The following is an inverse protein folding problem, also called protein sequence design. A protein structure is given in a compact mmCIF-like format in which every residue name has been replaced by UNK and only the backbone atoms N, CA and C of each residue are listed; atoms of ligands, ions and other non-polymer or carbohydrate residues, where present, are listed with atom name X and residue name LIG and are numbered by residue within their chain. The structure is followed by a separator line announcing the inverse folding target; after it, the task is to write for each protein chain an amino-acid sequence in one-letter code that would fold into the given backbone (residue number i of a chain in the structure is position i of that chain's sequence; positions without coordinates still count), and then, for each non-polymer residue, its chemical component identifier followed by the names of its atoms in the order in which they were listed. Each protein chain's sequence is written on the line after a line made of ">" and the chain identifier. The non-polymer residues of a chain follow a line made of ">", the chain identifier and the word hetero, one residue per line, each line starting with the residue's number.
data_IF_193742743433
#
_entry.id   IF_193742743433
#
_cell.length_a   1.000
_cell.length_b   1.000
_cell.length_c   1.000
_cell.angle_alpha   90.00
_cell.angle_beta   90.00
_cell.angle_gamma   90.00
#
_symmetry.space_group_name_H-M   'P 1'
#
loop_
_entity.id
_entity.type
_entity.pdbx_description
1 polymer ?
#
# COMPACT_ATOMS: atom_id res chain seq x y z
N UNK A 1 4.87 3.98 -30.35
CA UNK A 1 4.14 3.42 -29.24
C UNK A 1 2.98 4.53 -28.98
N UNK A 2 1.80 4.22 -29.15
CA UNK A 2 0.34 4.67 -29.27
C UNK A 2 -0.58 4.96 -27.71
N UNK A 3 -0.98 5.59 -26.86
CA UNK A 3 -1.62 5.01 -25.62
C UNK A 3 -2.94 4.34 -25.83
N UNK A 4 -3.38 4.24 -26.89
CA UNK A 4 -4.46 2.89 -27.04
C UNK A 4 -4.19 1.98 -27.75
N UNK A 5 -2.89 1.55 -27.65
CA UNK A 5 -2.45 0.66 -28.42
C UNK A 5 -2.89 -0.76 -27.54
N UNK A 6 -3.61 -1.84 -27.80
CA UNK A 6 -4.28 -2.63 -27.16
C UNK A 6 -3.80 -3.99 -27.15
N UNK A 7 -3.21 -4.14 -25.79
CA UNK A 7 -2.23 -5.13 -25.40
C UNK A 7 -3.06 -6.85 -25.12
N UNK A 8 -2.96 -7.77 -25.79
CA UNK A 8 -3.32 -9.40 -25.57
C UNK A 8 -3.10 -9.61 -23.98
N UNK A 9 -3.75 -10.44 -23.30
CA UNK A 9 -3.83 -10.99 -22.38
C UNK A 9 -2.85 -12.18 -22.68
N UNK A 10 -1.61 -12.34 -22.16
CA UNK A 10 -0.82 -13.51 -22.02
C UNK A 10 -1.25 -13.82 -20.62
N UNK A 11 -1.21 -15.21 -20.06
CA UNK A 11 -1.35 -16.06 -19.10
C UNK A 11 -1.11 -15.22 -18.13
N UNK A 12 -0.22 -14.85 -17.68
CA UNK A 12 0.74 -14.21 -16.83
C UNK A 12 -0.18 -12.85 -16.43
N UNK A 13 -0.06 -12.12 -17.40
CA UNK A 13 -1.07 -10.75 -17.56
C UNK A 13 -2.41 -10.71 -16.84
N UNK A 14 -3.12 -11.90 -17.53
CA UNK A 14 -4.76 -12.15 -17.08
C UNK A 14 -4.37 -12.65 -15.17
N UNK A 15 -3.58 -13.49 -15.08
CA UNK A 15 -3.18 -14.12 -13.56
C UNK A 15 -3.30 -12.38 -13.03
N UNK A 16 -2.20 -11.42 -13.07
CA UNK A 16 -1.92 -10.55 -12.70
C UNK A 16 -3.43 -9.55 -12.43
N UNK A 17 -3.84 -9.18 -13.82
CA UNK A 17 -5.29 -8.87 -13.80
C UNK A 17 -6.32 -9.43 -12.19
N UNK A 18 -6.24 -11.15 -12.69
CA UNK A 18 -7.10 -11.21 -11.28
C UNK A 18 -6.73 -10.78 -10.10
N UNK A 19 -5.69 -10.86 -9.76
CA UNK A 19 -4.99 -10.48 -8.45
C UNK A 19 -5.45 -9.22 -8.02
N UNK A 20 -5.50 -8.45 -9.14
CA UNK A 20 -5.33 -6.95 -8.99
C UNK A 20 -7.38 -6.80 -8.46
N UNK A 21 -8.15 -7.52 -9.15
CA UNK A 21 -9.64 -7.66 -8.82
C UNK A 21 -9.48 -8.26 -7.61
N UNK A 22 -9.00 -9.09 -7.39
CA UNK A 22 -10.07 -9.84 -5.99
C UNK A 22 -8.98 -9.16 -4.84
N UNK A 23 -8.03 -9.20 -4.95
CA UNK A 23 -7.07 -8.05 -3.70
C UNK A 23 -7.56 -6.99 -3.60
N UNK A 24 -7.21 -5.91 -4.62
CA UNK A 24 -7.87 -4.68 -4.33
C UNK A 24 -8.93 -4.01 -4.95
N UNK A 25 -9.38 -4.73 -5.60
CA UNK A 25 -10.70 -4.71 -5.42
C UNK A 25 -11.69 -4.86 -4.13
N UNK A 26 -11.45 -6.02 -3.50
CA UNK A 26 -11.79 -6.41 -3.08
C UNK A 26 -11.57 -5.70 -1.42
N UNK A 27 -10.06 -5.14 -1.24
CA UNK A 27 -9.97 -4.27 -0.30
C UNK A 27 -10.74 -2.61 -0.19
N UNK A 28 -10.61 -2.75 -1.83
CA UNK A 28 -11.42 -1.47 -1.95
C UNK A 28 -12.85 -1.28 -1.11
N UNK A 29 -13.70 -2.04 -2.37
CA UNK A 29 -15.06 -2.85 -1.30
C UNK A 29 -15.07 -2.70 0.36
N UNK A 30 -14.50 -3.34 0.95
CA UNK A 30 -14.07 -3.89 1.93
C UNK A 30 -13.91 -2.30 3.18
N UNK A 31 -12.79 -1.46 2.84
CA UNK A 31 -12.29 -0.55 3.24
C UNK A 31 -13.55 0.79 2.77
N UNK A 32 -14.06 0.67 1.92
CA UNK A 32 -15.39 1.76 1.48
C UNK A 32 -16.32 1.40 2.54
N UNK A 33 -16.80 0.44 2.84
CA UNK A 33 -17.91 -0.08 3.41
C UNK A 33 -17.88 -0.43 4.91
N UNK A 34 -16.77 -0.70 5.01
CA UNK A 34 -16.35 -0.42 7.24
C UNK A 34 -16.00 0.49 7.99
N UNK A 35 -16.42 1.50 7.32
CA UNK A 35 -16.31 3.00 7.74
C UNK A 35 -17.14 3.74 8.81
N UNK A 36 -17.65 3.14 9.23
CA UNK A 36 -18.60 2.81 11.06
C UNK A 36 -18.44 2.62 11.90
N UNK A 37 -17.81 1.36 11.87
CA UNK A 37 -17.07 0.20 12.86
C UNK A 37 -16.77 1.05 14.21
N UNK A 38 -16.36 0.08 14.96
CA UNK A 38 -16.51 0.64 16.57
C UNK A 38 -15.05 1.78 16.36
N UNK A 39 -15.60 2.10 17.28
CA UNK A 39 -14.46 3.18 17.85
C UNK A 39 -12.76 3.22 17.94
N UNK A 40 -12.27 3.67 16.89
CA UNK A 40 -10.53 3.20 17.46
C UNK A 40 -9.86 4.04 18.95
N UNK A 41 -9.41 2.97 19.15
CA UNK A 41 -8.68 3.36 20.77
C UNK A 41 -7.69 4.71 20.46
N UNK A 42 -7.19 4.81 19.06
CA UNK A 42 -6.14 6.06 18.96
C UNK A 42 -6.99 7.30 18.58
N UNK A 43 -8.01 7.86 18.11
CA UNK A 43 -8.93 8.58 18.39
C UNK A 43 -9.84 9.19 19.53
N UNK A 44 -9.62 8.67 20.84
CA UNK A 44 -10.25 8.90 22.05
C UNK A 44 -9.45 9.58 22.22
N UNK A 45 -9.68 10.91 22.76
CA UNK A 45 -9.34 12.21 23.41
C UNK A 45 -10.22 12.33 25.20
N UNK A 46 -10.23 12.77 26.33
CA UNK A 46 -10.33 12.52 27.09
C UNK A 46 -11.57 11.70 27.31
N UNK A 47 -11.92 9.94 26.98
CA UNK A 47 -13.17 9.09 26.89
C UNK A 47 -13.96 9.41 25.96
N UNK A 48 -13.46 10.75 25.08
CA UNK A 48 -14.30 10.91 23.83
C UNK A 48 -14.10 10.69 22.52
N UNK A 49 -14.58 10.46 21.48
CA UNK A 49 -13.85 10.19 20.11
C UNK A 49 -13.72 11.44 19.81
N UNK A 50 -12.45 11.95 19.50
CA UNK A 50 -12.42 13.17 18.86
C UNK A 50 -12.90 13.47 17.47
N UNK A 51 -13.55 14.44 17.42
CA UNK A 51 -14.30 14.12 15.60
C UNK A 51 -13.20 14.32 14.41
N UNK A 52 -11.90 15.73 14.54
CA UNK A 52 -11.20 16.05 13.94
C UNK A 52 -10.42 14.61 13.51
N UNK A 53 -9.73 13.86 14.71
CA UNK A 53 -8.88 12.55 14.40
C UNK A 53 -9.46 11.62 13.70
N UNK A 54 -10.73 11.52 13.84
CA UNK A 54 -11.68 10.63 13.66
C UNK A 54 -11.98 10.91 12.13
N UNK A 55 -12.07 11.77 11.78
CA UNK A 55 -12.45 12.61 10.34
C UNK A 55 -11.38 12.15 9.24
N UNK A 56 -10.20 12.97 10.01
CA UNK A 56 -8.66 12.91 9.11
C UNK A 56 -8.32 11.50 9.24
N UNK A 57 -8.64 10.66 10.15
CA UNK A 57 -8.56 9.48 9.25
C UNK A 57 -9.37 8.36 8.58
N UNK A 58 -10.43 8.92 8.60
CA UNK A 58 -11.75 8.41 8.14
C UNK A 58 -11.36 8.93 6.59
N UNK A 59 -11.06 10.00 6.19
CA UNK A 59 -10.59 10.59 4.66
C UNK A 59 -9.18 9.93 4.35
N UNK A 60 -8.83 9.30 5.31
CA UNK A 60 -6.88 8.91 4.46
C UNK A 60 -7.33 7.16 3.96
N UNK A 61 -8.11 6.69 4.62
CA UNK A 61 -8.15 5.34 4.63
C UNK A 61 -9.03 5.49 3.55
N UNK A 62 -10.03 6.33 3.35
CA UNK A 62 -10.84 6.27 1.50
C UNK A 62 -10.30 6.88 0.70
N UNK A 63 -9.55 7.17 1.11
CA UNK A 63 -8.56 7.82 -0.47
C UNK A 63 -7.94 6.80 -0.82
N UNK A 64 -7.24 5.86 0.28
CA UNK A 64 -6.61 4.59 0.01
C UNK A 64 -7.76 3.26 -1.00
N UNK A 65 -8.92 3.12 -0.22
CA UNK A 65 -10.06 2.01 -0.43
C UNK A 65 -10.36 2.97 -2.02
N UNK A 66 -10.26 4.11 -2.32
CA UNK A 66 -10.61 4.75 -3.76
C UNK A 66 -9.72 4.18 -4.99
N UNK A 67 -8.47 4.25 -4.28
CA UNK A 67 -7.58 4.08 -5.78
C UNK A 67 -7.22 2.52 -5.89
N UNK A 68 -7.32 1.58 -4.59
CA UNK A 68 -7.66 0.63 -4.80
C UNK A 68 -8.85 -0.38 -5.74
N UNK A 69 -9.90 0.08 -5.36
CA UNK A 69 -11.15 0.38 -5.62
C UNK A 69 -10.91 0.35 -7.71
N UNK A 70 -10.40 1.90 -7.89
CA UNK A 70 -10.17 2.07 -9.19
C UNK A 70 -9.25 1.03 -9.84
N UNK A 71 -8.27 0.78 -9.18
CA UNK A 71 -7.45 -0.27 -10.02
C UNK A 71 -7.75 -1.69 -10.06
N UNK A 72 -8.86 -2.13 -9.15
CA UNK A 72 -9.17 -3.25 -9.77
C UNK A 72 -10.21 -3.50 -10.86
N UNK A 73 -10.86 -2.44 -10.58
CA UNK A 73 -11.50 -2.18 -11.74
C UNK A 73 -11.08 -1.68 -13.60
N UNK A 74 -10.02 -1.36 -13.26
CA UNK A 74 -9.16 -1.05 -14.43
C UNK A 74 -8.77 -2.61 -14.89
N UNK A 75 -8.47 -3.42 -14.00
CA UNK A 75 -8.50 -4.70 -14.52
C UNK A 75 -9.33 -5.64 -14.50
N UNK A 76 -10.43 -5.53 -13.83
CA UNK A 76 -11.68 -5.99 -14.19
C UNK A 76 -12.26 -5.61 -15.90
N UNK A 77 -12.03 -4.49 -16.24
CA UNK A 77 -12.72 -4.15 -17.69
C UNK A 77 -11.42 -5.13 -18.40
N UNK A 78 -10.20 -4.75 -18.59
CA UNK A 78 -9.20 -5.60 -19.35
C UNK A 78 -9.31 -7.38 -19.72
N UNK A 79 -9.81 -7.77 -17.90
CA UNK A 79 -10.61 -9.04 -18.13
C UNK A 79 -11.48 -9.40 -18.66
N UNK A 80 -12.62 -8.23 -18.81
CA UNK A 80 -13.69 -8.73 -19.34
C UNK A 80 -13.76 -8.78 -21.06
N UNK A 81 -12.76 -7.51 -21.35
CA UNK A 81 -12.59 -7.18 -22.80
C UNK A 81 -11.95 -8.23 -23.48
N UNK A 82 -10.71 -9.00 -22.58
CA UNK A 82 -9.98 -9.82 -23.43
C UNK A 82 -8.75 -8.96 -23.60
N UNK A 83 -8.46 -7.39 -24.03
CA UNK A 83 -7.26 -7.09 -23.98
C UNK A 83 -7.48 -5.72 -22.87
N UNK A 84 -6.20 -5.23 -22.53
CA UNK A 84 -6.13 -4.15 -22.41
C UNK A 84 -5.46 -2.75 -22.86
N UNK A 85 -5.64 -1.58 -23.24
CA UNK A 85 -5.30 -0.30 -23.40
C UNK A 85 -3.86 0.12 -22.61
N UNK A 86 -2.82 -0.07 -23.19
CA UNK A 86 -1.48 0.34 -23.06
C UNK A 86 -1.77 1.25 -21.87
N UNK A 87 -2.69 2.72 -21.96
CA UNK A 87 -2.83 3.67 -21.07
C UNK A 87 -3.23 2.82 -19.45
N UNK A 88 -4.13 2.26 -19.83
CA UNK A 88 -4.64 1.17 -18.41
C UNK A 88 -3.08 0.29 -17.84
N UNK A 89 -2.86 -0.30 -18.63
CA UNK A 89 -1.57 -1.05 -18.10
C UNK A 89 -0.69 0.06 -17.64
N UNK A 90 -0.47 0.87 -18.00
CA UNK A 90 0.56 2.45 -17.78
C UNK A 90 0.42 2.70 -16.25
N UNK A 91 -1.13 2.79 -15.89
CA UNK A 91 -2.09 3.47 -14.84
C UNK A 91 -2.11 2.22 -13.74
N UNK A 92 -1.70 0.95 -14.16
CA UNK A 92 -1.41 0.18 -13.16
C UNK A 92 -0.31 0.15 -12.81
N UNK A 93 0.80 0.57 -13.42
CA UNK A 93 2.52 0.71 -13.18
C UNK A 93 2.52 2.17 -12.01
N UNK A 94 2.28 3.01 -12.65
CA UNK A 94 1.85 4.18 -11.87
C UNK A 94 1.42 4.32 -10.60
N UNK A 95 0.08 3.44 -10.54
CA UNK A 95 -0.57 3.68 -9.01
C UNK A 95 0.65 2.65 -8.33
N UNK A 96 0.86 1.57 -8.65
CA UNK A 96 1.73 0.50 -7.73
C UNK A 96 2.86 1.19 -7.48
N UNK A 97 3.28 1.79 -7.86
CA UNK A 97 4.81 3.10 -7.89
C UNK A 97 4.55 3.98 -6.96
N UNK A 98 3.09 4.82 -6.69
CA UNK A 98 2.54 5.31 -5.98
C UNK A 98 2.55 4.71 -4.56
N UNK A 99 1.87 3.60 -4.31
CA UNK A 99 1.72 2.88 -3.07
C UNK A 99 3.10 2.49 -2.51
N UNK A 100 3.98 1.66 -3.18
CA UNK A 100 5.20 1.18 -2.95
C UNK A 100 6.25 2.42 -2.67
N UNK A 101 6.14 3.43 -3.16
CA UNK A 101 6.52 4.92 -2.52
C UNK A 101 6.23 5.55 -1.40
N UNK A 102 4.98 5.33 -1.19
CA UNK A 102 4.75 5.35 0.43
C UNK A 102 4.96 4.18 1.26
N UNK A 103 4.87 3.12 1.10
CA UNK A 103 5.47 1.78 1.36
C UNK A 103 7.01 1.72 2.13
N UNK A 104 7.77 2.57 1.21
CA UNK A 104 9.04 2.59 1.37
C UNK A 104 9.31 4.10 2.43
N UNK A 105 8.35 4.90 2.14
CA UNK A 105 8.28 6.11 2.81
C UNK A 105 8.40 5.94 4.75
N UNK A 106 7.00 5.01 4.97
CA UNK A 106 6.78 4.40 6.37
C UNK A 106 7.51 3.25 6.58
N UNK A 107 9.06 2.77 5.99
CA UNK A 107 8.99 1.54 6.15
C UNK A 107 9.14 1.36 7.97
N UNK A 108 8.97 0.77 8.77
CA UNK A 108 8.91 0.46 9.55
C UNK A 108 10.15 -0.48 10.18
N UNK A 109 11.17 -0.24 11.57
CA UNK A 109 12.17 -0.71 12.18
C UNK A 109 12.30 -2.03 11.85
N UNK A 110 13.73 -2.89 11.75
CA UNK A 110 13.94 -4.09 12.00
C UNK A 110 12.93 -5.32 11.07
N UNK A 111 13.22 -6.65 11.38
CA UNK A 111 12.02 -7.47 11.14
C UNK A 111 11.10 -7.19 10.76
N UNK A 112 10.19 -6.15 11.98
CA UNK A 112 8.82 -5.70 11.68
C UNK A 112 8.74 -5.42 10.13
N UNK A 113 9.66 -4.32 9.90
CA UNK A 113 9.37 -4.08 8.24
C UNK A 113 9.37 -4.55 6.99
N UNK A 114 10.70 -5.58 7.71
CA UNK A 114 11.06 -6.52 6.54
C UNK A 114 9.39 -7.27 6.16
N UNK A 115 9.11 -8.10 7.34
CA UNK A 115 7.93 -8.67 7.75
C UNK A 115 6.35 -8.10 6.92
N UNK A 116 6.36 -7.17 7.42
CA UNK A 116 5.06 -6.49 7.13
C UNK A 116 5.34 -5.60 5.12
N UNK A 117 6.67 -5.57 5.17
CA UNK A 117 6.76 -4.89 3.75
C UNK A 117 6.48 -6.29 2.48
N UNK A 118 7.02 -7.54 2.67
CA UNK A 118 7.21 -8.51 1.48
C UNK A 118 6.17 -9.39 1.74
N UNK A 119 6.05 -9.71 3.21
CA UNK A 119 4.85 -11.17 3.56
C UNK A 119 3.66 -10.45 3.54
N UNK A 120 3.04 -9.54 4.06
CA UNK A 120 1.69 -8.69 4.08
C UNK A 120 1.50 -8.13 3.08
N UNK A 121 2.28 -7.41 2.30
CA UNK A 121 1.93 -6.72 1.38
C UNK A 121 1.75 -6.87 0.06
N UNK A 122 0.87 -7.13 -1.07
CA UNK A 122 1.06 -8.00 -2.05
C UNK A 122 1.44 -6.91 -3.15
N UNK A 123 1.41 -5.61 -2.97
CA UNK A 123 2.03 -4.16 -3.37
C UNK A 123 3.55 -4.86 -3.73
N UNK A 124 4.37 -5.15 -2.87
CA UNK A 124 5.51 -5.75 -3.47
C UNK A 124 6.00 -6.35 -4.32
N UNK A 125 5.23 -7.55 -4.34
CA UNK A 125 5.57 -8.90 -5.16
C UNK A 125 4.57 -8.52 -6.26
N UNK A 126 4.03 -7.84 -6.55
CA UNK A 126 2.68 -7.35 -7.76
C UNK A 126 3.72 -6.63 -8.53
N UNK A 127 4.32 -5.24 -8.07
CA UNK A 127 5.01 -4.24 -8.63
C UNK A 127 6.94 -5.06 -9.40
N UNK A 128 7.09 -6.12 -8.31
CA UNK A 128 8.63 -6.68 -9.09
C UNK A 128 8.12 -7.56 -9.98
N UNK A 129 7.00 -8.32 -10.09
CA UNK A 129 6.83 -8.81 -11.15
C UNK A 129 6.47 -8.55 -12.73
N UNK A 130 5.53 -7.41 -12.21
CA UNK A 130 5.06 -6.49 -13.33
C UNK A 130 6.15 -5.52 -14.00
N UNK A 131 7.32 -5.01 -13.38
CA UNK A 131 8.69 -4.42 -13.89
C UNK A 131 9.45 -5.66 -14.50
N UNK A 132 9.69 -6.80 -14.17
CA UNK A 132 10.37 -7.98 -14.81
C UNK A 132 10.04 -8.42 -16.04
N UNK A 133 8.47 -8.53 -16.02
CA UNK A 133 8.21 -8.66 -17.00
C UNK A 133 7.20 -8.23 -18.28
N UNK A 134 6.58 -7.01 -17.34
CA UNK A 134 5.89 -6.27 -18.06
C UNK A 134 6.40 -4.87 -18.46
N UNK A 135 7.61 -4.68 -18.17
CA UNK A 135 8.00 -3.01 -18.10
C UNK A 135 8.29 -2.64 -19.74
N UNK A 136 8.50 -3.66 -20.62
CA UNK A 136 8.86 -3.04 -22.10
C UNK A 136 7.62 -2.59 -22.43
N UNK A 137 6.31 -3.40 -22.34
CA UNK A 137 4.98 -2.87 -22.65
C UNK A 137 4.68 -1.33 -22.43
N UNK A 138 4.96 -0.78 -21.38
CA UNK A 138 4.92 0.70 -21.22
C UNK A 138 5.80 1.59 -21.90
N UNK A 139 5.97 2.88 -22.01
CA UNK A 139 6.10 3.75 -22.42
C UNK A 139 7.53 4.43 -21.82
N UNK A 140 8.77 4.66 -22.07
CA UNK A 140 9.99 4.84 -21.26
C UNK A 140 10.13 5.78 -20.23
N UNK A 141 9.47 6.87 -20.94
CA UNK A 141 9.13 7.83 -19.62
C UNK A 141 7.83 7.55 -18.51
N UNK A 142 6.96 6.31 -18.70
CA UNK A 142 6.46 6.21 -17.72
C UNK A 142 7.24 5.41 -16.70
N UNK A 143 7.31 4.80 -17.02
CA UNK A 143 9.05 3.61 -16.55
C UNK A 143 9.92 4.28 -15.60
N UNK A 144 10.37 5.52 -16.37
CA UNK A 144 11.35 6.04 -15.70
C UNK A 144 10.45 7.21 -14.48
N UNK A 145 9.51 7.44 -14.36
CA UNK A 145 8.32 8.11 -13.56
C UNK A 145 8.18 6.95 -12.56
N UNK A 146 8.01 6.01 -12.89
CA UNK A 146 7.95 4.72 -11.79
C UNK A 146 8.94 4.68 -10.81
N UNK A 147 10.44 4.64 -11.25
CA UNK A 147 11.88 4.26 -11.19
C UNK A 147 11.90 5.68 -10.09
N UNK A 148 11.76 7.00 -10.42
CA UNK A 148 11.92 8.01 -9.75
C UNK A 148 10.74 8.27 -8.42
N UNK A 149 9.90 7.68 -8.67
CA UNK A 149 8.74 7.57 -7.43
C UNK A 149 9.83 6.77 -6.29
N UNK A 150 10.09 5.17 -6.74
CA UNK A 150 10.27 4.59 -5.91
C UNK A 150 11.58 4.93 -5.28
N UNK A 151 12.49 5.38 -5.80
CA UNK A 151 13.77 6.12 -5.45
C UNK A 151 13.33 7.49 -4.74
N UNK A 152 12.13 8.46 -4.84
CA UNK A 152 11.83 9.20 -3.73
C UNK A 152 11.52 8.83 -2.38
N UNK A 153 10.63 7.71 -2.46
CA UNK A 153 10.51 6.96 -1.20
C UNK A 153 11.96 6.67 0.02
N UNK A 154 12.34 6.24 -1.12
CA UNK A 154 13.86 5.71 -0.26
C UNK A 154 14.45 7.04 0.37
N UNK A 155 14.84 8.36 -0.27
CA UNK A 155 14.96 9.69 -0.14
C UNK A 155 14.71 10.07 0.94
N UNK A 156 12.96 9.98 1.05
CA UNK A 156 12.14 10.34 2.30
C UNK A 156 12.43 9.62 3.02
N UNK A 157 12.59 8.37 3.15
CA UNK A 157 12.52 7.50 4.44
C UNK A 157 14.01 7.67 5.13
N UNK A 158 15.26 7.73 4.27
CA UNK A 158 16.23 8.15 5.37
C UNK A 158 16.43 9.81 5.56
N UNK A 159 16.11 10.28 5.20
CA UNK A 159 16.01 12.01 5.20
C UNK A 159 14.94 12.21 6.49
N UNK A 160 13.70 11.64 6.37
CA UNK A 160 12.51 12.29 7.41
C UNK A 160 12.37 11.00 8.03
N UNK A 161 11.66 9.94 7.44
CA UNK A 161 11.32 9.11 8.82
C UNK A 161 11.99 8.39 9.79
N UNK A 162 13.15 7.93 9.18
CA UNK A 162 14.23 7.47 10.51
C UNK A 162 15.53 8.26 11.17
N UNK A 163 15.10 9.63 10.65
CA UNK A 163 15.82 10.61 12.10
C UNK A 163 14.90 11.98 12.26
N UNK A 164 13.22 12.04 11.71
CA UNK A 164 12.08 12.99 11.99
C UNK A 164 10.88 12.19 13.18
N UNK A 165 10.45 11.51 12.09
CA UNK A 165 8.83 10.66 12.79
C UNK A 165 9.23 9.50 13.55
N UNK A 166 10.62 8.98 12.81
CA UNK A 166 10.78 7.79 14.29
C UNK A 166 12.22 7.75 14.64
N UNK A 167 12.62 8.73 16.00
CA UNK A 167 14.09 8.45 16.28
C UNK A 167 13.87 8.24 17.84
N UNK A 168 14.77 6.61 18.25
CA UNK A 168 15.26 6.56 17.24
C UNK A 168 14.69 5.17 16.73
N UNK A 169 15.11 5.22 15.99
CA UNK A 169 14.97 4.13 14.93
C UNK A 169 14.18 2.69 14.92
N UNK A 170 13.79 2.44 16.58
CA UNK A 170 14.09 1.30 16.86
C UNK A 170 12.74 0.48 16.98
N UNK A 171 12.53 -1.00 16.96
CA UNK A 171 11.15 -1.05 17.31
C UNK A 171 10.52 -0.85 18.88
N UNK A 172 11.57 -1.08 19.74
CA UNK A 172 11.02 -0.96 20.93
C UNK A 172 10.33 0.84 21.09
N UNK A 173 10.99 1.47 20.62
CA UNK A 173 10.46 3.49 20.29
C UNK A 173 8.98 3.22 19.53
N UNK A 174 8.91 2.23 18.36
CA UNK A 174 7.34 2.41 17.31
C UNK A 174 6.54 1.79 18.54
N UNK A 175 6.96 0.79 19.03
CA UNK A 175 6.05 0.22 20.06
C UNK A 175 5.47 0.70 21.63
N UNK A 176 6.48 1.88 21.83
CA UNK A 176 6.22 2.47 22.71
C UNK A 176 5.02 3.68 22.31
N UNK A 177 5.54 4.27 21.20
CA UNK A 177 4.70 5.09 20.63
C UNK A 177 3.10 4.87 19.99
N UNK A 178 2.99 3.73 19.63
CA UNK A 178 1.92 2.87 19.39
C UNK A 178 1.11 2.81 20.96
N UNK A 179 1.97 2.18 21.97
CA UNK A 179 0.73 2.18 23.25
C UNK A 179 0.73 3.33 23.92
N UNK A 180 1.26 4.48 23.72
CA UNK A 180 1.20 6.00 24.03
C UNK A 180 -0.27 6.39 23.33
N UNK A 181 -0.35 5.69 22.29
CA UNK A 181 -1.26 5.99 21.39
C UNK A 181 -2.36 4.99 21.27
N UNK A 182 -2.55 4.59 22.32
CA UNK A 182 -3.60 4.07 23.07
C UNK A 182 -4.03 2.28 22.12
N UNK A 183 -2.47 1.58 21.60
CA UNK A 183 -2.64 0.43 20.78
C UNK A 183 -2.83 -0.49 21.92
N UNK A 184 -3.46 -1.09 22.13
CA UNK A 184 -4.13 -2.70 23.10
C UNK A 184 -4.32 -3.43 22.84
N UNK A 185 -3.90 -4.81 23.16
CA UNK A 185 -4.23 -6.26 22.83
C UNK A 185 -3.39 -6.52 22.09
N UNK A 186 -4.67 -7.16 21.14
CA UNK A 186 -3.96 -7.99 19.81
C UNK A 186 -3.22 -7.77 19.09
N UNK A 187 -3.42 -6.13 18.76
CA UNK A 187 -2.41 -5.50 17.48
C UNK A 187 -1.18 -5.72 18.23
N UNK A 188 -0.91 -5.01 19.91
CA UNK A 188 0.48 -4.73 19.95
C UNK A 188 1.11 -6.69 20.22
N UNK A 189 0.29 -7.57 20.12
CA UNK A 189 0.87 -9.07 20.26
C UNK A 189 1.05 -9.66 19.15
N UNK A 190 0.20 -8.64 18.22
CA UNK A 190 0.69 -9.01 16.43
C UNK A 190 2.15 -8.32 16.05
N UNK A 191 2.14 -6.83 16.31
CA UNK A 191 3.20 -6.18 16.03
C UNK A 191 4.96 -7.14 17.13
N UNK A 192 4.60 -7.33 18.35
CA UNK A 192 5.70 -8.27 18.96
C UNK A 192 6.19 -9.60 17.88
N UNK A 193 5.04 -10.62 17.66
CA UNK A 193 5.41 -11.16 16.70
C UNK A 193 6.10 -11.29 16.02
N UNK A 194 5.28 -10.12 15.11
CA UNK A 194 5.91 -9.89 13.49
C UNK A 194 7.45 -9.25 13.92
N UNK A 195 7.76 -8.73 14.77
CA UNK A 195 8.83 -8.04 15.07
C UNK A 195 9.86 -9.17 15.79
N UNK A 196 9.54 -10.11 15.86
CA UNK A 196 10.24 -11.51 16.77
C UNK A 196 10.43 -10.92 18.23
N UNK A 197 9.23 -10.12 18.81
CA UNK A 197 10.18 -9.72 20.02
C UNK A 197 9.08 -11.00 21.00
N UNK A 198 10.03 -11.49 21.86
CA UNK A 198 9.56 -12.86 23.34
C UNK A 198 8.90 -11.73 23.74
N UNK A 199 7.50 -12.82 24.03
CA UNK A 199 6.29 -11.84 25.72
C UNK A 199 7.24 -12.24 26.64
N UNK A 200 7.77 -11.12 27.58
CA UNK A 200 8.17 -11.07 28.70
C UNK A 200 6.81 -11.22 29.59
#
# INVERSE_FOLDING_TARGET
>A
MSANELLELTPLLKTVLWIEVIVYMGIGIYEILDSFSAEKPWNLRKGKVNSYLAMKETVSYKMHAAVCFLLGFIALNGIIEGAITRFELELIFISLALIMMLLWMCLLPGRLGFTVLFLTKPETTLQIIMFIFFADLIRPSILTLCIFLNLWGFIVFFLHTRKKALYPFTYKTMREDAIEAGVEGKQIQMFDKLAGHKPN
#
